data_IF_127920868152
#
_entry.id   IF_127920868152
#
_cell.length_a   1.000
_cell.length_b   1.000
_cell.length_c   1.000
_cell.angle_alpha   90.00
_cell.angle_beta   90.00
_cell.angle_gamma   90.00
#
_symmetry.space_group_name_H-M   'P 1'
#
loop_
_entity.id
_entity.type
_entity.pdbx_description
1 polymer ?
#
# COMPACT_ATOMS: atom_id res chain seq x y z
N UNK A 1 -15.08 -17.55 9.92
CA UNK A 1 -14.17 -16.34 9.85
C UNK A 1 -13.66 -15.57 9.05
N UNK A 2 -14.41 -16.20 8.00
CA UNK A 2 -14.39 -16.00 6.71
C UNK A 2 -14.35 -14.71 5.76
N UNK A 3 -15.42 -13.86 6.49
CA UNK A 3 -16.16 -12.50 6.04
C UNK A 3 -15.56 -11.74 6.52
N UNK A 4 -14.93 -11.60 8.00
CA UNK A 4 -13.92 -11.16 8.87
C UNK A 4 -12.36 -10.71 7.71
N UNK A 5 -11.87 -11.28 7.39
CA UNK A 5 -10.65 -11.50 6.64
C UNK A 5 -11.02 -10.57 5.20
N UNK A 6 -12.12 -10.98 4.47
CA UNK A 6 -12.40 -9.97 3.88
C UNK A 6 -12.55 -8.81 3.76
N UNK A 7 -13.46 -8.60 4.83
CA UNK A 7 -13.57 -7.21 5.13
C UNK A 7 -11.84 -6.17 5.61
N UNK A 8 -11.36 -6.83 6.14
CA UNK A 8 -9.99 -6.71 6.75
C UNK A 8 -9.34 -6.03 5.50
N UNK A 9 -8.96 -7.02 4.70
CA UNK A 9 -8.12 -6.88 3.25
C UNK A 9 -9.01 -5.55 2.60
N UNK A 10 -10.11 -5.87 2.36
CA UNK A 10 -10.60 -4.46 1.70
C UNK A 10 -10.64 -3.08 2.99
N UNK A 11 -10.50 -2.92 4.17
CA UNK A 11 -10.60 -2.04 4.89
C UNK A 11 -8.95 -1.58 4.89
N UNK A 12 -8.23 -2.74 4.68
CA UNK A 12 -6.54 -1.84 4.52
C UNK A 12 -6.11 -1.10 3.36
N UNK A 13 -6.59 -2.11 2.28
CA UNK A 13 -6.83 -0.94 0.56
C UNK A 13 -6.90 0.29 0.92
N UNK A 14 -8.43 0.42 1.83
CA UNK A 14 -9.23 1.69 1.72
C UNK A 14 -8.19 2.94 2.67
N UNK A 15 -7.54 2.23 3.66
CA UNK A 15 -6.96 2.76 4.60
C UNK A 15 -5.61 3.43 3.88
N UNK A 16 -5.14 2.42 3.56
CA UNK A 16 -3.54 2.64 3.07
C UNK A 16 -3.55 3.63 1.61
N UNK A 17 -4.74 3.36 0.72
CA UNK A 17 -5.37 4.54 -0.72
C UNK A 17 -5.38 5.82 0.23
N UNK A 18 -5.69 6.62 1.51
CA UNK A 18 -6.18 7.23 2.17
C UNK A 18 -4.72 8.10 2.36
N UNK A 19 -3.85 6.89 2.89
CA UNK A 19 -2.31 7.34 2.93
C UNK A 19 -1.54 7.72 1.91
N UNK A 20 -1.89 8.14 1.01
CA UNK A 20 -0.96 7.78 -0.31
C UNK A 20 -0.44 9.40 -0.17
N UNK A 21 -1.69 10.20 0.01
CA UNK A 21 -1.22 11.67 -0.45
C UNK A 21 -0.02 12.24 0.67
N UNK A 22 -0.18 11.42 2.29
CA UNK A 22 0.19 12.03 3.10
C UNK A 22 1.62 11.12 2.94
N UNK A 23 2.32 10.09 2.15
CA UNK A 23 3.33 9.63 1.82
C UNK A 23 4.05 10.70 0.97
N UNK A 24 3.15 11.10 -0.08
CA UNK A 24 3.91 11.79 -1.07
C UNK A 24 4.33 12.71 -0.79
N UNK A 25 3.41 13.64 0.32
CA UNK A 25 4.05 14.89 1.00
C UNK A 25 5.34 14.89 1.85
N UNK A 26 5.34 13.87 2.42
CA UNK A 26 6.67 13.44 2.83
C UNK A 26 8.06 13.37 1.86
N UNK A 27 7.91 12.52 0.68
CA UNK A 27 8.60 11.89 -0.24
C UNK A 27 9.22 13.45 -1.12
N UNK A 28 8.14 14.51 -0.88
CA UNK A 28 8.53 15.62 -1.80
C UNK A 28 9.42 16.50 -0.66
N UNK A 29 8.70 16.32 0.80
CA UNK A 29 9.89 16.80 1.58
C UNK A 29 11.26 16.32 1.62
N UNK A 30 11.65 14.91 1.87
CA UNK A 30 12.66 14.32 1.70
C UNK A 30 13.48 14.39 0.34
N UNK A 31 12.68 14.90 -1.02
CA UNK A 31 13.35 15.41 -2.03
C UNK A 31 13.90 16.69 -2.14
N UNK A 32 13.16 17.15 -1.32
CA UNK A 32 13.68 18.70 -0.88
C UNK A 32 15.51 18.70 -0.12
N UNK A 33 15.64 18.17 0.39
CA UNK A 33 17.09 17.67 0.78
C UNK A 33 18.28 17.72 0.00
N UNK A 34 19.55 17.15 0.55
CA UNK A 34 20.27 16.79 -0.30
C UNK A 34 20.50 15.06 -1.14
N UNK A 35 19.94 15.46 -1.64
CA UNK A 35 19.39 14.19 -2.61
C UNK A 35 19.16 14.13 -3.68
N UNK A 36 20.44 13.71 -4.78
CA UNK A 36 20.30 14.18 -6.06
C UNK A 36 20.83 12.69 -6.74
N UNK A 37 20.41 12.99 -8.19
CA UNK A 37 20.42 12.16 -9.64
C UNK A 37 19.89 11.47 -8.74
N UNK A 38 20.22 10.22 -9.32
CA UNK A 38 19.72 8.86 -9.21
C UNK A 38 19.29 8.47 -7.31
N UNK A 39 19.52 8.92 -6.29
CA UNK A 39 18.94 8.96 -5.27
C UNK A 39 17.64 9.63 -5.05
N UNK A 40 17.56 10.68 -5.76
CA UNK A 40 16.05 11.65 -5.84
C UNK A 40 14.87 11.05 -6.34
N UNK A 41 15.43 10.03 -7.80
CA UNK A 41 14.78 9.33 -8.43
C UNK A 41 14.29 8.16 -7.26
N UNK A 42 14.82 7.48 -6.87
CA UNK A 42 14.17 5.82 -6.09
C UNK A 42 13.62 6.99 -4.56
N UNK A 43 13.71 7.49 -4.53
CA UNK A 43 13.18 8.17 -3.73
C UNK A 43 11.61 8.50 -4.42
N UNK A 44 11.18 9.20 -5.28
CA UNK A 44 10.53 9.41 -6.45
C UNK A 44 9.25 8.22 -6.44
N UNK A 45 9.83 6.79 -6.31
CA UNK A 45 8.87 5.79 -6.59
C UNK A 45 9.05 5.34 -5.20
N UNK A 46 9.24 5.88 -4.04
CA UNK A 46 8.53 5.22 -2.91
C UNK A 46 7.34 4.88 -2.79
N UNK A 47 6.30 6.44 -3.48
CA UNK A 47 4.85 6.24 -3.25
C UNK A 47 4.10 5.29 -3.99
N UNK A 48 4.66 4.95 -4.93
CA UNK A 48 4.41 3.96 -5.87
C UNK A 48 4.61 2.53 -5.43
N UNK A 49 5.71 2.07 -4.34
CA UNK A 49 5.92 1.02 -4.02
C UNK A 49 5.55 0.94 -2.54
N UNK A 50 4.87 1.97 -2.34
CA UNK A 50 3.53 1.66 -0.95
C UNK A 50 2.27 1.66 -1.66
N UNK A 51 1.87 2.31 -2.94
CA UNK A 51 0.77 1.46 -2.96
C UNK A 51 0.39 0.50 -3.78
N UNK A 52 1.86 -0.31 -4.27
CA UNK A 52 2.02 -1.27 -4.49
C UNK A 52 1.93 -2.70 -3.05
N UNK A 53 2.53 -2.14 -2.27
CA UNK A 53 2.76 -2.83 -1.36
C UNK A 53 1.30 -2.95 -0.20
N UNK A 54 0.19 -1.85 -0.74
CA UNK A 54 -0.90 -2.00 -0.23
C UNK A 54 -1.52 -2.39 -0.49
N UNK A 55 -1.85 -3.26 -2.23
CA UNK A 55 -2.44 -3.78 -2.77
C UNK A 55 -1.99 -5.36 -2.65
N UNK A 56 -0.71 -5.76 -2.68
CA UNK A 56 -0.57 -6.69 -2.22
C UNK A 56 -1.22 -7.48 -0.95
N UNK A 57 -0.76 -6.67 0.56
CA UNK A 57 -1.11 -6.57 1.49
C UNK A 57 -2.94 -7.10 1.73
N UNK A 58 -3.41 -5.81 1.39
CA UNK A 58 -4.99 -6.05 1.11
C UNK A 58 -5.53 -7.57 0.06
N UNK A 59 -4.94 -7.43 -1.14
CA UNK A 59 -5.38 -9.06 -1.74
C UNK A 59 -5.01 -10.28 -1.12
N UNK A 60 -3.94 -10.08 -0.42
CA UNK A 60 -3.38 -11.21 0.28
C UNK A 60 -4.69 -12.29 1.34
N UNK A 61 -4.99 -11.15 2.41
CA UNK A 61 -5.78 -10.62 3.34
C UNK A 61 -7.22 -11.05 2.69
N UNK A 62 -7.58 -10.91 1.80
CA UNK A 62 -9.21 -11.16 1.08
C UNK A 62 -9.38 -12.23 0.10
N UNK A 63 -7.84 -12.83 -0.61
CA UNK A 63 -7.86 -14.76 -0.75
C UNK A 63 -7.82 -15.10 0.22
N UNK A 64 -7.32 -15.45 1.23
CA UNK A 64 -7.41 -16.37 2.51
C UNK A 64 -8.35 -16.03 3.57
N UNK A 65 -9.38 -15.27 3.06
CA UNK A 65 -10.95 -14.96 3.30
C UNK A 65 -11.31 -15.69 2.48
N UNK A 66 -11.02 -15.38 0.99
CA UNK A 66 -12.02 -16.14 0.28
C UNK A 66 -12.04 -17.91 -0.06
N UNK A 67 -10.38 -18.44 0.24
CA UNK A 67 -9.77 -19.85 0.80
C UNK A 67 -11.04 -20.25 1.97
N UNK A 68 -11.08 -19.48 2.84
CA UNK A 68 -11.94 -19.69 4.30
C UNK A 68 -13.24 -19.83 4.02
N UNK A 69 -13.79 -19.24 2.68
CA UNK A 69 -15.58 -20.18 2.44
C UNK A 69 -15.56 -21.05 1.20
N UNK A 70 -14.24 -21.71 1.10
CA UNK A 70 -14.16 -22.53 -0.17
C UNK A 70 -14.53 -22.15 -1.48
N UNK A 71 -14.49 -20.60 -1.87
CA UNK A 71 -14.63 -20.30 -2.64
C UNK A 71 -14.12 -19.91 -4.17
N UNK A 72 -12.73 -20.32 -3.67
CA UNK A 72 -11.30 -20.86 -3.99
C UNK A 72 -10.20 -22.26 -3.32
#
# INVERSE_FOLDING_TARGET
>A
MALGRLLEGFITILIGVNLIPSVADQVVAAQAGNVTGSSSTILGLVTLFFALGIMIAGVNIAVGGLQDVGLI
#
